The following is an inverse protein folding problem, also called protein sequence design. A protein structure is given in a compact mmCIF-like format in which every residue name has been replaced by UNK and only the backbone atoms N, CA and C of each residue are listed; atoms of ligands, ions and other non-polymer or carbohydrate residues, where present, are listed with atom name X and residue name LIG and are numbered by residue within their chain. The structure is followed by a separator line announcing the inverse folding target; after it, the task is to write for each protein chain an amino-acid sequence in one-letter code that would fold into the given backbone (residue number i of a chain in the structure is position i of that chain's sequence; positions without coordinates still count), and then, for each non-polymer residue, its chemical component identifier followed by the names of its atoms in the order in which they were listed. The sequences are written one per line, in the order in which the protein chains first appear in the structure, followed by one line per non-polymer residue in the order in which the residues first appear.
data_IF_855870704069
#
_entry.id   IF_855870704069
#
_cell.length_a   1.000
_cell.length_b   1.000
_cell.length_c   1.000
_cell.angle_alpha   90.00
_cell.angle_beta   90.00
_cell.angle_gamma   90.00
#
_symmetry.space_group_name_H-M   'P 1'
#
loop_
_entity.id
_entity.type
_entity.pdbx_description
1 polymer ?
#
# COMPACT_ATOMS: atom_id res chain seq x y z
N UNK A 1 -49.49 -8.40 -39.19
CA UNK A 1 -49.22 -9.99 -38.63
C UNK A 1 -47.69 -10.13 -38.57
N UNK A 2 -46.89 -9.30 -37.37
CA UNK A 2 -45.67 -9.38 -37.42
C UNK A 2 -45.23 -9.60 -35.76
N UNK A 3 -45.05 -11.10 -35.54
CA UNK A 3 -44.83 -11.75 -34.04
C UNK A 3 -43.81 -11.22 -33.33
N UNK A 4 -44.28 -10.34 -32.50
CA UNK A 4 -43.50 -10.00 -31.46
C UNK A 4 -42.75 -11.06 -30.36
N UNK A 5 -41.92 -11.65 -30.23
CA UNK A 5 -41.23 -12.15 -29.65
C UNK A 5 -41.02 -11.24 -28.33
N UNK A 6 -41.36 -12.01 -27.24
CA UNK A 6 -41.38 -11.45 -25.43
C UNK A 6 -39.50 -11.46 -25.24
N UNK A 7 -39.18 -9.90 -24.75
CA UNK A 7 -38.06 -9.62 -24.20
C UNK A 7 -37.84 -10.58 -22.65
N UNK A 8 -37.14 -11.29 -22.73
CA UNK A 8 -37.37 -11.86 -21.12
C UNK A 8 -36.54 -11.26 -20.02
N UNK A 9 -37.03 -10.45 -19.45
CA UNK A 9 -37.01 -9.81 -18.18
C UNK A 9 -36.40 -10.35 -17.11
N UNK A 10 -35.59 -11.38 -17.10
CA UNK A 10 -35.46 -12.32 -15.69
C UNK A 10 -33.77 -12.34 -15.87
N UNK A 11 -32.96 -11.62 -14.92
CA UNK A 11 -31.88 -11.58 -14.60
C UNK A 11 -31.12 -9.49 -14.77
N UNK A 12 -32.27 -8.78 -14.45
CA UNK A 12 -31.26 -7.32 -13.50
C UNK A 12 -31.91 -7.71 -12.07
N UNK A 13 -31.16 -8.19 -11.55
CA UNK A 13 -30.78 -7.47 -10.12
C UNK A 13 -30.00 -6.13 -10.11
N UNK A 14 -30.62 -5.28 -9.81
CA UNK A 14 -30.08 -4.33 -9.23
C UNK A 14 -29.99 -4.21 -8.05
N UNK A 15 -28.82 -4.81 -7.64
CA UNK A 15 -27.98 -5.29 -6.34
C UNK A 15 -27.48 -4.33 -6.23
N UNK A 16 -28.01 -3.39 -5.02
CA UNK A 16 -27.48 -2.36 -4.37
C UNK A 16 -26.97 -3.40 -3.02
N UNK A 17 -25.62 -3.17 -2.66
CA UNK A 17 -25.12 -4.48 -1.88
C UNK A 17 -26.18 -4.86 -0.48
N UNK A 18 -26.86 -6.12 -0.61
CA UNK A 18 -27.66 -6.34 0.07
C UNK A 18 -28.40 -8.23 -0.25
N UNK A 19 -27.23 -8.47 0.68
CA UNK A 19 -27.65 -10.16 1.01
C UNK A 19 -27.51 -11.37 -0.22
N UNK A 20 -26.36 -11.03 -1.15
CA UNK A 20 -25.77 -12.68 -1.99
C UNK A 20 -24.49 -12.77 -2.01
N UNK A 21 -23.86 -11.93 -1.26
CA UNK A 21 -22.31 -12.04 -1.79
C UNK A 21 -21.63 -12.36 -0.05
N UNK A 22 -21.78 -13.08 0.22
CA UNK A 22 -20.82 -13.97 1.28
C UNK A 22 -20.20 -15.11 0.66
N UNK A 23 -19.63 -14.26 -0.58
CA UNK A 23 -18.01 -15.22 -0.38
C UNK A 23 -17.26 -14.12 -1.27
N UNK A 24 -16.27 -13.91 -0.35
CA UNK A 24 -14.91 -13.51 -0.46
C UNK A 24 -14.99 -11.46 -1.11
N UNK A 25 -15.17 -10.48 -0.37
CA UNK A 25 -15.03 -9.15 -0.90
C UNK A 25 -13.12 -9.07 -0.60
N UNK A 26 -12.76 -10.31 -1.34
CA UNK A 26 -11.31 -10.37 -1.30
C UNK A 26 -10.79 -10.59 -2.71
N UNK A 27 -10.97 -9.92 -3.71
CA UNK A 27 -10.51 -9.79 -5.15
C UNK A 27 -10.08 -11.10 -5.37
N UNK A 28 -11.12 -12.42 -5.61
CA UNK A 28 -11.13 -13.33 -6.10
C UNK A 28 -11.97 -13.31 -7.11
N UNK A 29 -11.34 -13.77 -8.28
CA UNK A 29 -12.66 -13.62 -9.59
C UNK A 29 -13.28 -14.76 -9.21
N UNK A 30 -14.10 -15.34 -8.70
CA UNK A 30 -14.61 -16.95 -8.41
C UNK A 30 -16.20 -16.46 -8.01
N UNK A 31 -16.54 -15.40 -7.84
CA UNK A 31 -17.85 -15.09 -7.53
C UNK A 31 -18.35 -14.37 -8.87
N UNK A 32 -19.51 -14.72 -9.75
CA UNK A 32 -19.73 -13.85 -10.98
C UNK A 32 -20.66 -12.78 -10.80
N UNK A 33 -20.48 -12.03 -9.79
CA UNK A 33 -20.52 -10.46 -9.36
C UNK A 33 -20.13 -9.78 -9.95
N UNK A 34 -21.51 -9.16 -10.72
CA UNK A 34 -20.87 -7.79 -11.79
C UNK A 34 -20.72 -6.44 -10.47
N UNK A 35 -19.80 -5.78 -10.46
CA UNK A 35 -19.77 -4.12 -9.75
C UNK A 35 -20.02 -3.68 -10.21
N UNK A 36 -21.09 -2.28 -9.91
CA UNK A 36 -21.32 -1.53 -10.18
C UNK A 36 -20.83 0.29 -9.25
N UNK A 37 -19.93 0.62 -10.39
CA UNK A 37 -19.19 2.32 -9.04
C UNK A 37 -19.79 3.53 -9.81
N UNK A 38 -20.41 4.05 -9.43
CA UNK A 38 -21.03 5.68 -10.29
C UNK A 38 -20.81 6.36 -9.04
N UNK A 39 -20.02 7.30 -10.11
CA UNK A 39 -19.07 8.77 -9.50
C UNK A 39 -20.96 10.09 -9.80
N UNK A 40 -21.61 10.68 -8.41
CA UNK A 40 -22.25 11.48 -8.59
C UNK A 40 -21.83 12.75 -9.16
N UNK A 41 -22.67 13.41 -9.78
CA UNK A 41 -22.19 14.76 -9.84
C UNK A 41 -23.14 15.66 -8.43
N UNK A 42 -22.39 16.93 -8.28
CA UNK A 42 -23.45 17.08 -6.92
C UNK A 42 -24.92 17.81 -7.90
N UNK A 43 -25.76 17.54 -7.12
CA UNK A 43 -27.46 17.83 -7.91
C UNK A 43 -27.87 16.07 -7.89
N UNK A 44 -27.49 15.20 -7.75
CA UNK A 44 -28.23 14.25 -7.80
C UNK A 44 -28.33 13.39 -6.11
N UNK A 45 -29.74 13.63 -5.80
CA UNK A 45 -30.27 13.21 -4.82
C UNK A 45 -30.67 11.80 -4.68
N UNK A 46 -30.83 11.17 -5.55
CA UNK A 46 -31.19 9.47 -5.87
C UNK A 46 -30.41 8.49 -5.30
N UNK A 47 -29.76 8.79 -4.18
CA UNK A 47 -29.17 7.58 -3.44
C UNK A 47 -29.90 7.21 -2.30
N UNK A 48 -29.76 5.84 -2.44
CA UNK A 48 -30.16 4.80 -1.27
C UNK A 48 -29.41 5.15 -0.36
N UNK A 49 -28.07 5.74 -0.32
CA UNK A 49 -26.76 6.01 0.77
C UNK A 49 -27.48 7.17 1.34
N UNK A 50 -27.96 8.23 0.93
CA UNK A 50 -28.44 8.91 1.31
C UNK A 50 -29.56 9.28 2.40
N UNK A 51 -30.71 8.57 1.92
CA UNK A 51 -31.81 8.28 2.72
C UNK A 51 -31.76 7.65 4.22
N UNK A 52 -30.57 6.60 3.81
CA UNK A 52 -30.42 5.60 4.79
C UNK A 52 -29.38 6.39 6.06
N UNK A 53 -28.66 7.53 5.45
CA UNK A 53 -27.73 8.32 6.00
C UNK A 53 -28.80 9.49 7.09
N UNK A 54 -29.77 9.91 6.18
CA UNK A 54 -30.78 9.90 7.37
C UNK A 54 -31.23 9.63 8.17
N UNK A 55 -31.70 8.57 7.87
CA UNK A 55 -32.93 7.51 8.59
C UNK A 55 -31.93 7.37 10.25
N UNK A 56 -30.38 6.79 10.15
CA UNK A 56 -29.75 5.94 10.95
C UNK A 56 -29.60 7.56 11.82
N UNK A 57 -29.07 8.71 11.34
CA UNK A 57 -28.78 10.10 11.93
C UNK A 57 -29.84 10.24 12.54
N UNK A 58 -30.96 10.25 12.01
CA UNK A 58 -32.35 10.35 13.26
C UNK A 58 -32.40 9.37 14.37
N UNK A 59 -32.00 8.08 13.97
CA UNK A 59 -32.37 7.01 14.87
C UNK A 59 -31.01 7.22 16.64
N UNK A 60 -29.90 8.00 15.50
CA UNK A 60 -28.73 8.04 16.72
C UNK A 60 -28.83 9.39 17.56
N UNK A 61 -29.22 10.39 16.50
CA UNK A 61 -29.44 11.52 17.91
C UNK A 61 -30.26 11.55 18.80
N UNK A 62 -30.97 10.14 19.07
CA UNK A 62 -31.96 10.41 19.89
C UNK A 62 -31.78 9.37 21.22
N UNK A 63 -30.67 8.65 20.83
CA UNK A 63 -29.92 7.45 21.52
C UNK A 63 -29.13 7.87 22.37
N UNK A 64 -28.83 7.73 23.58
CA UNK A 64 -27.78 7.89 24.25
C UNK A 64 -26.73 6.47 24.21
N UNK A 65 -25.23 7.00 23.64
CA UNK A 65 -24.60 5.81 23.14
C UNK A 65 -22.99 5.72 23.80
N UNK A 66 -23.17 5.03 24.72
CA UNK A 66 -22.07 4.87 25.83
C UNK A 66 -21.12 3.80 25.05
N UNK A 67 -20.93 3.09 24.33
CA UNK A 67 -20.19 1.87 23.46
C UNK A 67 -20.09 2.13 22.34
N UNK A 68 -19.08 1.46 21.27
CA UNK A 68 -19.19 2.37 19.85
C UNK A 68 -20.22 0.45 19.09
N UNK A 69 -20.30 -0.56 20.17
CA UNK A 69 -20.98 -1.37 19.70
C UNK A 69 -22.71 -1.41 19.63
N UNK A 70 -23.05 -0.23 20.26
CA UNK A 70 -24.59 0.35 20.47
C UNK A 70 -24.44 1.00 19.00
N UNK A 71 -23.91 1.35 18.55
CA UNK A 71 -23.91 1.96 16.76
C UNK A 71 -24.49 1.37 15.84
N UNK A 72 -23.94 0.36 16.28
CA UNK A 72 -24.23 -1.28 15.30
C UNK A 72 -25.56 -1.69 15.46
N UNK A 73 -26.37 -1.45 16.59
CA UNK A 73 -27.82 -1.68 17.01
C UNK A 73 -28.72 -0.46 16.77
N UNK A 74 -27.99 0.45 16.78
CA UNK A 74 -28.63 1.77 16.15
C UNK A 74 -29.28 1.58 14.88
N UNK A 75 -27.98 1.30 14.11
CA UNK A 75 -28.06 1.40 12.39
C UNK A 75 -28.94 -0.18 12.62
N UNK A 76 -29.14 -0.77 12.73
CA UNK A 76 -30.22 -1.92 12.57
C UNK A 76 -31.46 -1.66 12.70
N UNK A 77 -31.64 -0.67 13.95
CA UNK A 77 -32.77 -0.31 14.20
C UNK A 77 -33.64 0.53 13.24
N UNK A 78 -32.46 1.22 12.31
CA UNK A 78 -33.02 2.57 11.66
C UNK A 78 -33.99 2.46 10.53
N UNK A 79 -33.78 0.85 9.60
CA UNK A 79 -34.95 1.04 8.64
C UNK A 79 -35.56 -0.47 9.01
N UNK A 80 -36.48 -0.72 9.34
CA UNK A 80 -36.97 -2.13 9.91
C UNK A 80 -38.17 -2.58 8.31
N UNK A 81 -38.58 -1.32 7.55
CA UNK A 81 -39.07 -1.78 6.13
C UNK A 81 -38.51 -0.43 5.26
N UNK A 82 -38.84 -0.93 3.78
CA UNK A 82 -38.98 -2.32 3.27
C UNK A 82 -38.13 -3.16 3.83
N UNK A 83 -36.63 -3.11 3.97
CA UNK A 83 -35.57 -4.30 4.87
C UNK A 83 -35.02 -3.50 5.55
N UNK A 84 -34.02 -4.38 6.89
CA UNK A 84 -33.31 -3.90 7.72
C UNK A 84 -31.89 -3.84 7.13
N UNK A 85 -31.53 -2.84 7.47
CA UNK A 85 -30.04 -2.43 7.46
C UNK A 85 -29.18 -3.70 8.27
N UNK A 86 -28.17 -4.29 7.40
CA UNK A 86 -27.27 -5.42 7.89
C UNK A 86 -25.72 -4.17 8.28
N UNK A 87 -25.50 -4.78 8.85
CA UNK A 87 -24.27 -3.99 9.49
C UNK A 87 -23.09 -5.00 9.55
N UNK A 88 -22.07 -5.01 8.75
CA UNK A 88 -21.19 -5.60 8.51
C UNK A 88 -19.84 -4.94 9.10
N UNK A 89 -19.18 -5.49 10.18
CA UNK A 89 -17.74 -5.49 10.60
C UNK A 89 -16.81 -5.70 9.32
N UNK A 90 -16.01 -4.78 9.00
CA UNK A 90 -14.54 -5.22 8.53
C UNK A 90 -13.51 -5.76 8.81
N UNK A 91 -13.28 -7.23 8.47
CA UNK A 91 -12.34 -7.94 8.85
C UNK A 91 -10.88 -7.38 8.08
N UNK A 92 -9.56 -7.68 9.19
CA UNK A 92 -8.21 -7.22 8.54
C UNK A 92 -7.89 -7.82 7.33
N UNK A 93 -8.57 -8.81 7.05
CA UNK A 93 -8.27 -9.56 5.26
C UNK A 93 -9.06 -9.09 4.32
N UNK A 94 -9.91 -8.53 4.20
CA UNK A 94 -10.36 -7.59 3.28
C UNK A 94 -9.40 -6.44 2.66
N UNK A 95 -8.14 -5.63 3.35
CA UNK A 95 -7.23 -5.26 3.25
C UNK A 95 -5.88 -5.65 2.36
N UNK A 96 -5.92 -5.44 1.18
CA UNK A 96 -5.40 -6.02 -0.16
C UNK A 96 -4.15 -4.42 -0.03
N UNK A 97 -2.58 -5.03 -0.21
CA UNK A 97 -1.36 -4.52 -0.68
C UNK A 97 -1.84 -3.93 -1.97
N UNK A 98 -1.74 -2.53 -2.46
CA UNK A 98 -1.44 -2.11 -3.57
C UNK A 98 -0.20 -1.53 -3.85
N UNK A 99 0.90 -1.58 -2.94
CA UNK A 99 2.51 -0.81 -3.24
C UNK A 99 3.03 -1.13 -4.58
N UNK A 100 2.69 -2.29 -4.63
CA UNK A 100 3.60 -2.60 -6.46
C UNK A 100 2.74 -2.52 -7.46
N UNK A 101 3.01 -1.77 -8.64
CA UNK A 101 2.35 -1.22 -9.86
C UNK A 101 2.17 -2.80 -10.97
N UNK A 102 3.01 -3.53 -10.20
CA UNK A 102 3.25 -4.72 -11.51
C UNK A 102 1.93 -5.27 -11.55
N UNK A 103 1.28 -5.71 -10.05
CA UNK A 103 -0.03 -6.01 -9.56
C UNK A 103 -1.24 -5.72 -10.39
N UNK A 104 -0.99 -4.64 -10.70
CA UNK A 104 -2.16 -4.03 -11.31
C UNK A 104 -3.00 -4.57 -12.61
N UNK A 105 -3.79 -5.12 -12.57
CA UNK A 105 -4.77 -5.59 -13.99
C UNK A 105 -4.62 -4.19 -14.85
N UNK A 106 -4.48 -2.67 -14.53
CA UNK A 106 -4.67 -2.10 -15.81
C UNK A 106 -3.69 -1.36 -15.21
N UNK A 107 -2.47 -0.46 -16.18
CA UNK A 107 -1.90 0.67 -15.78
C UNK A 107 -2.78 1.73 -15.57
N UNK A 108 -4.02 2.13 -16.15
CA UNK A 108 -4.80 2.98 -16.62
C UNK A 108 -6.07 2.99 -16.27
N UNK A 109 -6.91 3.64 -15.85
CA UNK A 109 -8.26 3.64 -15.80
C UNK A 109 -8.86 4.82 -16.87
N UNK A 110 -7.99 5.46 -17.35
CA UNK A 110 -8.38 6.65 -18.35
C UNK A 110 -9.28 6.00 -19.59
N UNK A 111 -9.98 7.31 -20.29
CA UNK A 111 -11.02 6.40 -21.55
C UNK A 111 -10.53 7.08 -22.83
N UNK A 112 -9.37 8.02 -22.47
CA UNK A 112 -8.94 8.45 -23.92
C UNK A 112 -6.89 8.28 -23.49
N UNK A 113 -6.50 8.71 -24.81
CA UNK A 113 -5.26 8.80 -25.05
C UNK A 113 -4.67 10.19 -24.71
N UNK A 114 -5.46 10.74 -26.17
CA UNK A 114 -4.76 12.04 -26.38
C UNK A 114 -5.48 13.18 -25.80
N UNK A 115 -4.43 14.16 -25.60
CA UNK A 115 -5.15 15.65 -24.58
C UNK A 115 -6.52 15.70 -24.83
N UNK A 116 -6.86 15.66 -25.91
CA UNK A 116 -8.63 16.35 -26.53
C UNK A 116 -9.45 14.81 -25.89
N UNK A 117 -9.28 13.94 -25.57
CA UNK A 117 -9.50 12.66 -25.24
C UNK A 117 -10.22 12.62 -24.22
N UNK A 118 -11.45 11.93 -23.86
CA UNK A 118 -11.97 12.27 -22.57
C UNK A 118 -11.34 11.96 -20.82
N UNK A 119 -11.29 12.13 -20.27
CA UNK A 119 -10.68 12.24 -18.88
C UNK A 119 -11.12 11.34 -17.97
N UNK A 120 -10.32 10.54 -16.80
CA UNK A 120 -11.14 10.01 -15.69
C UNK A 120 -12.15 10.64 -15.05
N UNK A 121 -11.95 12.31 -15.08
CA UNK A 121 -12.94 13.05 -14.52
C UNK A 121 -14.66 13.10 -14.79
N UNK A 122 -14.02 12.52 -16.39
CA UNK A 122 -15.79 12.61 -17.27
C UNK A 122 -16.44 11.22 -16.76
N UNK A 123 -15.94 10.62 -16.69
CA UNK A 123 -16.78 8.75 -16.05
C UNK A 123 -17.32 9.03 -14.54
N UNK A 124 -18.75 8.43 -15.46
CA UNK A 124 -19.96 8.74 -14.58
C UNK A 124 -20.19 7.86 -13.93
N UNK A 125 -20.08 6.48 -14.60
CA UNK A 125 -19.89 4.77 -14.07
C UNK A 125 -18.88 3.72 -14.54
N UNK A 126 -18.37 2.96 -13.72
CA UNK A 126 -17.33 2.17 -13.72
C UNK A 126 -18.33 0.85 -13.89
N UNK A 127 -17.94 -0.21 -14.52
CA UNK A 127 -18.61 -1.74 -14.59
C UNK A 127 -17.44 -2.62 -14.59
N UNK A 128 -17.03 -3.38 -13.16
CA UNK A 128 -16.41 -4.44 -13.28
C UNK A 128 -16.79 -5.60 -13.54
N UNK A 129 -16.63 -6.37 -13.99
CA UNK A 129 -16.67 -7.98 -14.50
C UNK A 129 -16.07 -8.81 -13.90
N UNK A 130 -16.82 -10.01 -13.28
CA UNK A 130 -15.95 -11.21 -13.07
C UNK A 130 -14.53 -11.70 -14.40
N UNK A 131 -14.40 -11.22 -15.54
CA UNK A 131 -13.19 -11.85 -16.04
C UNK A 131 -12.27 -10.40 -16.18
N UNK A 132 -12.30 -9.83 -15.00
CA UNK A 132 -11.41 -8.56 -14.58
C UNK A 132 -11.37 -7.43 -15.94
N UNK A 133 -12.43 -7.26 -16.83
CA UNK A 133 -12.66 -6.32 -17.43
C UNK A 133 -13.29 -5.06 -16.69
N UNK A 134 -12.96 -4.02 -17.09
CA UNK A 134 -13.45 -2.87 -16.53
C UNK A 134 -13.83 -1.88 -18.23
N UNK A 135 -15.59 -1.69 -18.02
CA UNK A 135 -16.65 -1.03 -18.71
C UNK A 135 -16.44 0.35 -18.22
N UNK A 136 -16.65 1.72 -18.79
CA UNK A 136 -17.41 2.70 -18.38
C UNK A 136 -17.96 3.38 -19.22
N UNK A 137 -18.85 4.20 -18.42
CA UNK A 137 -19.74 5.39 -19.08
C UNK A 137 -19.58 6.93 -19.01
N UNK A 138 -19.65 7.79 -20.38
CA UNK A 138 -19.56 9.26 -20.12
C UNK A 138 -20.54 10.06 -19.73
N UNK A 139 -22.07 9.27 -19.95
CA UNK A 139 -23.13 10.21 -19.93
C UNK A 139 -24.22 9.05 -18.91
N UNK A 140 -25.21 9.65 -18.68
CA UNK A 140 -25.91 8.80 -17.98
C UNK A 140 -27.12 8.18 -18.85
N UNK A 141 -26.95 8.37 -19.99
CA UNK A 141 -28.08 8.73 -21.05
C UNK A 141 -27.94 7.30 -21.95
N UNK A 142 -26.38 7.21 -22.09
CA UNK A 142 -25.61 6.62 -22.77
C UNK A 142 -26.43 4.97 -22.57
N UNK A 143 -26.78 3.97 -23.54
CA UNK A 143 -27.33 3.08 -23.24
C UNK A 143 -26.32 1.98 -23.09
N UNK A 144 -25.07 2.45 -23.95
CA UNK A 144 -24.30 0.86 -23.42
C UNK A 144 -23.07 1.33 -22.76
N UNK A 145 -22.27 0.38 -22.11
CA UNK A 145 -20.93 0.75 -21.50
C UNK A 145 -19.81 -0.08 -22.05
N UNK A 146 -19.00 0.77 -22.44
CA UNK A 146 -17.29 0.72 -23.34
C UNK A 146 -16.33 0.42 -22.25
N UNK A 147 -16.16 -0.34 -22.88
CA UNK A 147 -14.74 -1.51 -22.38
C UNK A 147 -13.36 -0.37 -22.24
N UNK A 148 -12.59 -0.49 -21.49
CA UNK A 148 -11.97 0.46 -21.29
C UNK A 148 -10.88 -0.09 -22.45
N UNK A 149 -9.74 1.14 -23.10
CA UNK A 149 -9.27 0.87 -24.32
C UNK A 149 -7.31 0.76 -24.00
N UNK A 150 -7.29 0.25 -22.39
CA UNK A 150 -6.27 -0.30 -22.37
C UNK A 150 -6.12 -1.45 -22.06
N UNK A 151 -4.71 -2.11 -22.63
CA UNK A 151 -4.72 -3.54 -22.34
C UNK A 151 -4.48 -4.40 -21.10
N UNK A 152 -5.23 -4.79 -20.74
CA UNK A 152 -5.20 -5.41 -19.29
C UNK A 152 -3.88 -6.26 -19.27
N UNK A 153 -2.86 -6.77 -18.01
CA UNK A 153 -1.28 -6.75 -17.67
C UNK A 153 -1.98 -8.26 -17.70
N UNK A 154 -1.97 -8.70 -18.84
CA UNK A 154 -2.49 -10.63 -18.60
C UNK A 154 -1.00 -11.29 -18.06
N UNK A 155 0.17 -10.89 -17.94
CA UNK A 155 1.10 -11.25 -16.96
C UNK A 155 0.56 -11.69 -15.87
N UNK A 156 -0.40 -10.67 -15.24
CA UNK A 156 -1.02 -11.19 -13.68
C UNK A 156 -2.34 -11.65 -13.55
N UNK A 157 -2.95 -12.76 -14.58
CA UNK A 157 -3.85 -13.29 -14.83
C UNK A 157 -4.38 -14.85 -14.08
N UNK A 158 -3.72 -15.03 -13.01
CA UNK A 158 -3.88 -16.57 -12.55
C UNK A 158 -2.97 -17.14 -11.19
N UNK A 159 -2.55 -16.19 -10.84
CA UNK A 159 -1.97 -16.90 -9.37
C UNK A 159 -0.52 -16.18 -8.44
N UNK A 160 -0.32 -15.15 -8.64
CA UNK A 160 0.18 -14.17 -7.82
C UNK A 160 -1.57 -13.62 -6.65
N UNK A 161 -1.77 -14.49 -5.21
CA UNK A 161 -1.73 -13.85 -4.21
C UNK A 161 -2.17 -12.32 -3.86
N UNK A 162 -3.03 -11.82 -4.25
CA UNK A 162 -3.30 -10.72 -4.12
C UNK A 162 -2.53 -10.66 -2.25
N UNK A 163 -1.40 -10.18 -2.28
CA UNK A 163 -0.58 -10.23 -0.41
C UNK A 163 -1.56 -9.00 0.06
N UNK A 164 -2.25 -9.46 1.17
CA UNK A 164 -3.29 -9.32 2.49
C UNK A 164 -2.20 -8.01 3.05
N UNK A 165 -2.69 -6.69 3.40
CA UNK A 165 -2.14 -5.77 4.06
C UNK A 165 -2.10 -6.11 5.25
N UNK A 166 -2.81 -6.90 6.07
CA UNK A 166 -2.65 -7.42 7.18
C UNK A 166 -2.42 -8.85 7.34
N UNK A 167 -1.62 -9.38 8.01
CA UNK A 167 -1.82 -10.85 7.89
C UNK A 167 -2.84 -11.58 9.03
N UNK A 168 -2.82 -10.48 10.13
CA UNK A 168 -3.64 -10.54 11.48
C UNK A 168 -4.04 -9.09 11.98
N UNK A 169 -5.24 -9.44 12.72
CA UNK A 169 -5.37 -8.15 13.04
C UNK A 169 -4.72 -7.43 13.85
N UNK A 170 -4.74 -6.42 13.65
CA UNK A 170 -3.89 -4.97 13.95
C UNK A 170 -4.06 -5.18 15.76
N UNK A 171 -2.58 -5.50 16.71
CA UNK A 171 -2.99 -5.65 17.91
C UNK A 171 -2.71 -4.14 18.49
N UNK A 172 -3.34 -3.84 19.49
CA UNK A 172 -3.31 -2.53 20.14
C UNK A 172 -2.21 -2.61 21.37
N UNK A 173 -1.85 -1.13 22.18
CA UNK A 173 -0.56 -1.39 23.10
C UNK A 173 -1.30 -1.63 24.42
N UNK A 174 -0.56 -2.28 25.09
CA UNK A 174 -1.06 -3.09 26.19
C UNK A 174 -1.20 -1.92 27.14
N UNK A 175 -0.85 -0.69 27.00
CA UNK A 175 -1.45 0.76 28.17
C UNK A 175 -2.79 0.37 27.19
N UNK A 176 -2.68 1.03 25.89
CA UNK A 176 -4.31 1.07 25.72
C UNK A 176 -5.40 0.22 26.14
N UNK A 177 -4.60 -1.28 25.78
CA UNK A 177 -5.68 -2.60 26.50
C UNK A 177 -5.86 -2.68 28.37
N UNK A 178 -4.61 -2.08 28.96
CA UNK A 178 -5.28 -1.52 30.33
C UNK A 178 -6.28 -1.07 30.67
N UNK A 179 -6.27 0.43 29.89
CA UNK A 179 -6.85 1.45 29.89
C UNK A 179 -8.00 1.39 29.78
N UNK A 180 -8.51 0.23 28.37
CA UNK A 180 -9.78 0.01 27.99
C UNK A 180 -10.18 -0.88 29.11
N UNK A 181 -9.56 -1.56 29.80
CA UNK A 181 -10.02 -2.66 30.74
C UNK A 181 -10.65 -1.73 32.67
N UNK A 182 -9.64 -0.80 32.75
CA UNK A 182 -9.78 -0.05 33.48
C UNK A 182 -11.59 0.78 33.06
N UNK A 183 -11.13 1.32 31.81
CA UNK A 183 -12.83 1.96 31.73
C UNK A 183 -14.36 0.97 31.83
N UNK A 184 -13.74 -0.09 31.84
CA UNK A 184 -15.22 -0.86 31.54
C UNK A 184 -14.97 -1.63 33.16
N UNK A 185 -16.03 -1.36 34.13
CA UNK A 185 -16.65 -1.93 35.11
C UNK A 185 -16.66 -3.45 34.76
N UNK A 186 -17.08 -3.89 32.95
CA UNK A 186 -17.73 -4.92 33.05
C UNK A 186 -16.46 -5.80 32.26
N UNK A 187 -15.97 -6.47 32.99
CA UNK A 187 -14.24 -7.40 32.37
C UNK A 187 -14.09 -8.46 30.98
N UNK A 188 -15.53 -8.53 30.54
CA UNK A 188 -15.94 -9.20 29.27
C UNK A 188 -15.70 -8.53 27.84
N UNK A 189 -16.18 -7.36 27.63
CA UNK A 189 -16.11 -6.67 26.02
C UNK A 189 -14.74 -6.49 25.69
N UNK A 190 -13.84 -6.19 26.55
CA UNK A 190 -12.22 -6.13 25.74
C UNK A 190 -11.58 -7.07 26.55
N UNK A 191 -11.77 -8.14 26.88
CA UNK A 191 -11.16 -9.50 27.20
C UNK A 191 -10.47 -9.63 25.80
N UNK A 192 -11.18 -10.09 24.98
CA UNK A 192 -11.07 -10.46 23.57
C UNK A 192 -9.90 -9.69 22.68
N UNK A 193 -9.73 -8.90 23.58
CA UNK A 193 -8.78 -7.86 22.23
C UNK A 193 -6.87 -8.54 22.04
N UNK A 194 -6.69 -8.51 21.34
CA UNK A 194 -4.88 -8.64 20.82
C UNK A 194 -4.05 -7.74 21.45
N UNK A 195 -3.49 -7.98 22.17
CA UNK A 195 -2.55 -6.35 22.39
C UNK A 195 -1.14 -7.52 22.29
N UNK A 196 -0.54 -6.12 22.23
CA UNK A 196 1.52 -5.97 22.20
C UNK A 196 1.63 -5.47 23.67
N UNK A 197 2.62 -6.48 24.10
CA UNK A 197 3.27 -6.98 25.72
C UNK A 197 4.35 -5.63 25.18
N UNK A 198 5.05 -5.77 23.86
CA UNK A 198 5.98 -4.76 24.03
C UNK A 198 5.74 -3.07 23.37
N UNK A 199 5.95 -2.27 24.24
CA UNK A 199 5.68 -0.83 23.36
C UNK A 199 6.83 -0.88 22.35
N UNK A 200 6.37 -0.76 21.17
CA UNK A 200 6.87 -0.22 20.21
C UNK A 200 8.12 0.84 20.02
N UNK A 201 8.09 1.85 21.25
CA UNK A 201 8.90 2.79 21.09
C UNK A 201 9.65 2.43 22.06
N UNK A 202 9.76 1.68 23.07
CA UNK A 202 10.62 0.89 23.67
C UNK A 202 11.85 0.00 23.21
N UNK A 203 11.06 -0.47 22.00
CA UNK A 203 11.85 -1.32 21.18
C UNK A 203 13.07 -0.74 20.16
N UNK A 204 12.48 0.03 19.74
CA UNK A 204 12.61 1.19 18.90
C UNK A 204 14.10 2.38 19.47
N UNK A 205 13.91 2.95 21.13
CA UNK A 205 14.70 3.40 21.87
C UNK A 205 16.53 2.22 22.10
N UNK A 206 15.80 0.84 22.32
CA UNK A 206 16.51 0.17 22.41
C UNK A 206 17.45 -0.27 21.24
N UNK A 207 16.83 -0.40 19.82
CA UNK A 207 17.15 -0.27 18.68
C UNK A 207 18.46 0.81 18.65
N UNK A 208 18.10 1.76 18.89
CA UNK A 208 18.84 3.52 18.66
C UNK A 208 20.01 3.40 19.56
N UNK A 209 19.69 2.69 20.78
CA UNK A 209 21.30 3.03 21.84
C UNK A 209 21.71 1.73 21.45
N UNK A 210 21.63 0.44 20.69
CA UNK A 210 22.15 -0.38 20.47
C UNK A 210 23.28 -0.10 18.99
N UNK A 211 22.93 0.73 18.23
CA UNK A 211 23.43 1.50 17.22
C UNK A 211 24.52 2.62 17.52
N UNK A 212 24.35 3.51 18.45
CA UNK A 212 24.51 4.13 19.00
C UNK A 212 26.00 3.32 19.87
N UNK A 213 26.02 2.86 21.18
CA UNK A 213 26.82 1.85 21.31
C UNK A 213 28.22 0.85 20.48
N UNK A 214 27.55 0.47 18.87
CA UNK A 214 28.04 -0.19 18.47
C UNK A 214 29.06 0.98 17.29
N UNK A 215 28.17 2.31 17.18
CA UNK A 215 29.46 3.32 16.31
C UNK A 215 30.16 3.54 17.46
N UNK A 216 30.17 3.86 18.82
CA UNK A 216 31.20 4.36 20.24
C UNK A 216 32.03 3.06 20.21
N UNK A 217 32.12 1.88 19.89
CA UNK A 217 32.84 0.33 19.99
C UNK A 217 34.10 0.78 18.60
N UNK A 218 32.95 1.33 17.30
CA UNK A 218 33.76 1.03 15.97
C UNK A 218 34.65 2.53 16.15
N UNK A 219 34.47 3.37 16.39
CA UNK A 219 35.09 4.89 16.90
C UNK A 219 36.46 4.22 17.71
N UNK A 220 35.93 3.80 18.86
CA UNK A 220 37.22 3.20 20.34
C UNK A 220 38.31 2.17 19.05
N UNK A 221 37.94 1.33 18.27
CA UNK A 221 38.87 0.13 17.67
C UNK A 221 39.63 1.30 16.80
N UNK A 222 39.03 1.98 16.53
CA UNK A 222 39.69 2.95 15.17
C UNK A 222 40.80 3.59 15.60
N UNK A 223 40.49 4.37 16.81
CA UNK A 223 41.61 4.96 17.69
C UNK A 223 42.74 4.28 18.52
N UNK A 224 42.63 3.15 18.77
CA UNK A 224 43.50 2.15 19.07
C UNK A 224 44.12 1.81 17.67
N UNK A 225 43.95 1.60 16.50
CA UNK A 225 44.50 1.25 15.57
C UNK A 225 45.87 2.50 15.13
N UNK A 226 45.02 3.85 15.23
CA UNK A 226 45.74 4.54 14.95
C UNK A 226 47.05 5.20 15.67
N UNK A 227 46.80 4.61 17.05
CA UNK A 227 47.98 5.16 18.12
C UNK A 227 48.82 3.70 17.99
N UNK A 228 48.95 3.10 16.99
CA UNK A 228 49.56 1.58 17.04
C UNK A 228 50.11 1.86 15.75
N UNK A 229 49.75 2.26 14.85
CA UNK A 229 50.65 3.03 13.67
C UNK A 229 51.12 4.00 13.57
N UNK A 230 51.24 5.20 14.43
CA UNK A 230 52.03 5.97 15.00
C UNK A 230 52.85 5.76 15.43
N UNK A 231 53.66 4.56 16.58
CA UNK A 231 54.52 4.12 16.80
C UNK A 231 55.19 3.37 15.84
N UNK A 232 54.43 2.36 14.97
CA UNK A 232 55.62 1.76 13.75
C UNK A 232 56.45 2.29 12.95
N UNK A 233 55.89 4.08 12.57
CA UNK A 233 56.84 5.14 12.15
C UNK A 233 57.67 5.74 12.62
N UNK A 234 57.69 5.61 13.97
CA UNK A 234 58.78 6.35 14.65
C UNK A 234 60.29 5.13 14.74
N UNK A 235 59.59 3.74 14.51
CA UNK A 235 60.77 3.17 14.81
C UNK A 235 61.36 2.68 13.35
N UNK A 236 60.72 3.01 12.20
CA UNK A 236 61.15 2.79 11.02
C UNK A 236 61.56 3.78 10.85
N UNK A 237 62.31 5.32 10.82
CA UNK A 237 63.08 6.36 10.32
C UNK A 237 64.18 6.78 10.54
N UNK A 238 64.59 5.26 11.59
CA UNK A 238 66.39 5.47 11.83
C UNK A 238 67.29 3.99 10.85
N UNK A 239 66.69 3.71 9.74
CA UNK A 239 67.31 2.42 9.14
C UNK A 239 67.31 2.93 7.51
N UNK A 240 67.25 3.89 6.88
CA UNK A 240 67.02 4.19 5.32
C UNK A 240 68.40 4.76 5.20
N UNK A 241 69.07 5.18 5.84
CA UNK A 241 70.11 5.96 5.21
C UNK A 241 71.51 5.57 4.86
N UNK A 242 71.32 4.48 3.94
CA UNK A 242 72.55 3.92 2.74
C UNK A 242 71.73 2.52 1.80
N UNK A 243 72.09 3.13 0.54
CA UNK A 243 71.66 2.82 -0.83
C UNK A 243 70.86 3.97 -1.37
N UNK A 244 71.61 4.58 -1.83
CA UNK A 244 70.84 5.83 -2.80
C UNK A 244 72.53 6.25 -3.35
N UNK A 245 73.25 5.42 -4.26
CA UNK A 245 74.47 6.65 -4.84
C UNK A 245 75.12 5.55 -5.67
N UNK A 246 74.52 4.55 -6.83
CA UNK A 246 75.42 3.50 -7.44
C UNK A 246 73.96 3.44 -8.90
N UNK A 247 73.37 4.21 -9.58
CA UNK A 247 72.18 4.55 -10.04
C UNK A 247 72.05 5.51 -11.44
N UNK A 248 73.12 6.60 -10.74
CA UNK A 248 72.75 7.69 -11.85
C UNK A 248 74.45 7.78 -12.60
N UNK A 249 75.36 6.96 -12.06
CA UNK A 249 76.35 7.25 -12.99
C UNK A 249 76.34 7.03 -14.48
N UNK A 250 75.57 5.97 -14.39
CA UNK A 250 75.76 5.21 -15.23
C UNK A 250 75.02 5.53 -16.75
N UNK A 251 73.67 6.71 -16.31
CA UNK A 251 72.98 7.20 -17.51
C UNK A 251 73.41 8.51 -17.70
N UNK A 252 74.47 9.21 -17.30
CA UNK A 252 75.34 10.33 -17.70
C UNK A 252 76.70 10.25 -18.49
N UNK A 253 76.87 9.17 -18.86
CA UNK A 253 77.71 8.45 -19.60
C UNK A 253 76.86 7.95 -20.88
N UNK A 254 75.99 7.24 -20.72
CA UNK A 254 75.37 7.34 -22.13
C UNK A 254 74.91 8.85 -23.21
N UNK A 255 74.41 9.25 -22.65
CA UNK A 255 74.22 11.02 -23.08
C UNK A 255 75.49 11.54 -23.87
N UNK A 256 76.61 11.38 -22.90
CA UNK A 256 77.73 12.10 -23.74
C UNK A 256 78.20 11.72 -25.22
N UNK A 257 78.15 10.24 -25.09
CA UNK A 257 78.23 9.43 -26.18
C UNK A 257 77.48 9.29 -27.29
N UNK A 258 75.74 9.49 -27.14
CA UNK A 258 75.30 10.20 -28.34
C UNK A 258 75.91 11.60 -29.00
N UNK A 259 76.02 12.54 -28.03
CA UNK A 259 76.48 13.87 -28.53
C UNK A 259 77.19 13.82 -29.66
N UNK A 260 78.32 13.16 -29.14
CA UNK A 260 79.34 13.36 -30.64
C UNK A 260 79.37 12.67 -31.70
N UNK A 261 78.09 11.93 -32.09
CA UNK A 261 77.80 11.39 -32.96
C UNK A 261 76.85 11.95 -33.92
N UNK A 262 76.73 13.56 -33.66
CA UNK A 262 76.05 14.58 -34.55
C UNK A 262 76.55 15.41 -35.12
N UNK A 263 77.50 15.39 -34.80
CA UNK A 263 78.66 17.00 -35.45
C UNK A 263 80.04 16.64 -36.47
N UNK A 264 79.63 15.33 -36.95
CA UNK A 264 80.41 14.74 -38.32
C UNK A 264 79.68 14.23 -39.21
N UNK A 265 79.30 15.09 -39.95
CA UNK A 265 78.89 15.71 -41.78
C UNK A 265 78.79 17.01 -42.15
#
# INVERSE_FOLDING_TARGET
MESLEPFNVDNVQETVLGNKAKEKIGGNVQSGITIFQKYLKNDHTQMEYDSTYALIKRKVKNREIHIPSHYSLAIKEARLKPFHLVVHYIPHDVFMKYDNKDLYTYQSIRPGRNVNDAKVTDIKTFKYFPDSKIFHKLSYDDEYYVELPCRSNTNNSSNQLRCQLYDNRIKITEKKFKDLQELTKVKDFYSSLLYQSEDKNQVNKKAKQKTELDKSVHNQKIAKLKKTSSKKKATNLKSTTKYKNKGNEKAKQKQNQMFWKRNKK
#
